data_IF_485935492862
#
_entry.id   IF_485935492862
#
_cell.length_a   1.000
_cell.length_b   1.000
_cell.length_c   1.000
_cell.angle_alpha   90.00
_cell.angle_beta   90.00
_cell.angle_gamma   90.00
#
_symmetry.space_group_name_H-M   'P 1'
#
loop_
_entity.id
_entity.type
_entity.pdbx_description
1 polymer ?
#
# COMPACT_ATOMS: atom_id res chain seq x y z
N UNK A 1 -2.21 -4.42 17.68
CA UNK A 1 -2.72 -3.33 18.13
C UNK A 1 -3.54 -3.31 16.60
N UNK A 2 -4.77 -3.71 17.07
CA UNK A 2 -6.06 -3.70 16.16
C UNK A 2 -7.18 -2.63 16.18
N UNK A 3 -6.69 -1.46 15.16
CA UNK A 3 -7.78 -0.30 15.53
C UNK A 3 -8.81 -0.85 14.66
N UNK A 4 -9.96 -1.19 15.60
CA UNK A 4 -11.37 -0.75 14.62
C UNK A 4 -12.19 0.26 14.49
N UNK A 5 -11.96 0.34 13.04
CA UNK A 5 -12.75 2.02 12.90
C UNK A 5 -14.27 1.16 12.70
N UNK A 6 -15.06 2.09 13.45
CA UNK A 6 -16.65 1.87 13.72
C UNK A 6 -16.64 2.71 12.30
N UNK A 7 -17.86 1.83 11.31
CA UNK A 7 -18.19 2.67 10.27
C UNK A 7 -19.66 3.09 10.86
N UNK A 8 -19.86 4.33 11.53
CA UNK A 8 -21.27 4.78 11.66
C UNK A 8 -21.65 4.79 10.32
N UNK A 9 -22.88 3.92 9.95
CA UNK A 9 -23.81 4.22 9.03
C UNK A 9 -25.07 5.20 9.60
N UNK A 10 -25.06 6.33 9.43
CA UNK A 10 -25.89 7.06 9.65
C UNK A 10 -27.55 6.60 8.66
N UNK A 11 -28.38 6.05 9.44
CA UNK A 11 -30.02 5.64 8.93
C UNK A 11 -30.78 6.73 9.13
N UNK A 12 -31.18 7.53 8.22
CA UNK A 12 -32.59 8.58 8.68
C UNK A 12 -33.70 7.77 8.32
N UNK A 13 -33.59 6.77 9.00
CA UNK A 13 -35.61 6.37 8.53
C UNK A 13 -35.99 6.64 10.11
N UNK A 14 -36.84 8.31 10.08
CA UNK A 14 -37.86 8.16 11.05
C UNK A 14 -38.75 7.73 11.16
N UNK A 15 -39.07 6.90 11.57
CA UNK A 15 -40.40 6.31 11.54
C UNK A 15 -41.06 6.01 12.95
N UNK A 16 -41.97 7.09 13.67
CA UNK A 16 -42.58 7.04 15.30
C UNK A 16 -41.90 6.44 16.33
N UNK A 17 -42.51 7.39 17.65
CA UNK A 17 -43.58 7.72 17.81
C UNK A 17 -43.47 8.42 19.51
N UNK A 18 -43.93 10.08 19.48
CA UNK A 18 -45.34 9.67 20.21
C UNK A 18 -45.24 11.33 20.94
N UNK A 19 -46.51 11.79 21.23
CA UNK A 19 -47.13 12.79 21.71
C UNK A 19 -47.37 12.81 22.94
N UNK A 20 -47.91 14.04 23.67
CA UNK A 20 -48.16 14.64 23.51
C UNK A 20 -47.84 16.30 24.28
N UNK A 21 -48.50 17.53 23.40
CA UNK A 21 -49.00 18.64 24.40
C UNK A 21 -49.06 19.61 23.51
N UNK A 22 -50.80 19.66 23.38
CA UNK A 22 -51.60 21.00 22.89
C UNK A 22 -50.76 22.28 22.81
N UNK A 23 -50.74 22.80 21.65
CA UNK A 23 -51.07 24.53 21.24
C UNK A 23 -51.55 24.46 20.16
N UNK A 24 -53.13 24.47 20.11
CA UNK A 24 -53.66 25.35 19.33
C UNK A 24 -53.18 26.41 18.36
N UNK A 25 -52.81 26.96 17.32
CA UNK A 25 -52.79 27.71 16.44
C UNK A 25 -52.95 27.65 14.99
N UNK A 26 -54.09 27.66 14.53
CA UNK A 26 -54.56 27.47 13.31
C UNK A 26 -53.66 28.32 12.28
N UNK A 27 -53.20 28.23 11.05
CA UNK A 27 -52.99 28.95 9.74
C UNK A 27 -52.94 27.89 8.98
N UNK A 28 -54.15 27.97 8.28
CA UNK A 28 -54.66 27.28 7.22
C UNK A 28 -53.95 28.29 5.85
N UNK A 29 -53.20 27.37 5.33
CA UNK A 29 -51.97 28.02 4.21
C UNK A 29 -51.49 26.69 3.12
N UNK A 30 -51.52 25.94 3.90
CA UNK A 30 -50.96 24.27 3.09
C UNK A 30 -51.28 23.20 1.61
N UNK A 31 -53.27 24.01 1.60
CA UNK A 31 -53.46 23.07 0.68
C UNK A 31 -53.23 24.10 -0.87
N UNK A 32 -52.39 25.06 -1.03
CA UNK A 32 -52.31 25.67 -2.19
C UNK A 32 -51.02 24.60 -3.07
N UNK A 33 -49.89 24.19 -2.55
CA UNK A 33 -48.68 23.53 -3.08
C UNK A 33 -49.22 22.39 -3.26
N UNK A 34 -50.15 21.19 -2.57
CA UNK A 34 -50.64 19.90 -2.75
C UNK A 34 -51.38 20.04 -3.99
N UNK A 35 -52.31 20.87 -3.71
CA UNK A 35 -53.43 20.47 -5.18
C UNK A 35 -52.73 21.17 -6.59
N UNK A 36 -51.78 22.30 -6.38
CA UNK A 36 -51.37 22.55 -7.94
C UNK A 36 -49.94 21.34 -8.23
N UNK A 37 -49.67 20.45 -7.36
CA UNK A 37 -48.88 18.92 -6.99
C UNK A 37 -49.68 18.27 -8.03
N UNK A 38 -51.16 17.97 -7.94
CA UNK A 38 -52.07 17.00 -8.21
C UNK A 38 -52.74 17.47 -9.49
N UNK A 39 -52.57 18.69 -10.11
CA UNK A 39 -53.21 19.29 -11.23
C UNK A 39 -52.58 18.48 -12.27
N UNK A 40 -52.92 17.20 -12.54
CA UNK A 40 -52.48 16.20 -13.87
C UNK A 40 -52.49 17.32 -15.45
N UNK A 41 -52.20 18.34 -15.81
CA UNK A 41 -51.53 18.51 -16.96
C UNK A 41 -51.95 17.81 -17.92
N UNK A 42 -53.14 17.93 -18.54
CA UNK A 42 -53.88 17.79 -19.34
C UNK A 42 -52.95 17.99 -20.53
N UNK A 43 -52.24 17.36 -20.91
CA UNK A 43 -51.01 17.71 -22.20
C UNK A 43 -51.77 16.79 -23.36
N UNK A 44 -52.52 17.95 -24.10
CA UNK A 44 -53.70 17.84 -25.26
C UNK A 44 -52.11 16.98 -26.15
N UNK A 45 -52.01 16.05 -26.76
CA UNK A 45 -51.28 15.65 -27.48
C UNK A 45 -51.80 16.40 -29.18
N UNK A 46 -51.04 17.28 -29.46
CA UNK A 46 -51.21 17.69 -30.52
C UNK A 46 -49.88 17.03 -31.51
N UNK A 47 -51.19 16.68 -32.74
CA UNK A 47 -50.24 15.53 -33.45
C UNK A 47 -48.90 15.28 -33.70
N UNK A 48 -47.87 14.57 -33.10
CA UNK A 48 -46.59 14.86 -33.73
C UNK A 48 -46.44 15.19 -34.93
N UNK A 49 -45.78 16.19 -35.37
CA UNK A 49 -45.17 17.11 -36.01
C UNK A 49 -43.66 16.64 -35.92
N UNK A 50 -43.05 15.56 -36.84
CA UNK A 50 -41.95 14.96 -37.21
C UNK A 50 -40.65 16.23 -36.92
N UNK A 51 -40.45 16.84 -35.74
CA UNK A 51 -39.78 17.42 -35.46
C UNK A 51 -38.26 16.91 -35.50
N UNK A 52 -37.70 16.97 -36.39
CA UNK A 52 -35.89 16.10 -36.51
C UNK A 52 -35.56 16.51 -35.25
N UNK A 53 -35.97 15.36 -34.78
CA UNK A 53 -34.99 15.18 -33.14
C UNK A 53 -33.26 15.89 -33.61
N UNK A 54 -33.21 16.99 -32.95
CA UNK A 54 -31.46 17.57 -33.29
C UNK A 54 -30.48 16.98 -32.26
N UNK A 55 -30.24 16.01 -33.37
CA UNK A 55 -28.94 14.85 -33.23
C UNK A 55 -27.76 15.63 -32.63
N UNK A 56 -27.58 16.77 -32.55
CA UNK A 56 -26.84 17.85 -32.20
C UNK A 56 -26.47 17.79 -30.87
N UNK A 57 -27.51 17.76 -30.32
CA UNK A 57 -27.73 18.28 -28.67
C UNK A 57 -27.45 16.31 -28.10
N UNK A 58 -27.57 15.51 -28.52
CA UNK A 58 -27.47 14.18 -28.25
C UNK A 58 -25.94 14.00 -27.94
N UNK A 59 -25.34 14.36 -29.25
CA UNK A 59 -23.68 14.51 -29.50
C UNK A 59 -23.19 15.08 -28.68
N UNK A 60 -23.61 16.24 -28.45
CA UNK A 60 -22.25 17.30 -27.35
C UNK A 60 -22.73 16.67 -26.11
N UNK A 61 -24.22 15.46 -25.23
CA UNK A 61 -24.02 15.26 -24.45
C UNK A 61 -23.36 14.23 -24.15
N UNK A 62 -23.45 13.89 -25.28
CA UNK A 62 -22.56 12.23 -24.90
C UNK A 62 -20.85 12.43 -25.20
N UNK A 63 -20.72 13.63 -26.06
CA UNK A 63 -19.57 13.65 -25.61
C UNK A 63 -18.95 14.71 -23.84
N UNK A 64 -20.26 15.23 -23.90
CA UNK A 64 -19.67 15.77 -22.37
C UNK A 64 -19.29 14.15 -21.48
N UNK A 65 -20.84 13.66 -21.43
CA UNK A 65 -20.38 12.40 -20.59
C UNK A 65 -19.16 11.68 -20.82
N UNK A 66 -18.85 11.32 -21.71
CA UNK A 66 -17.30 10.78 -22.43
C UNK A 66 -16.34 11.53 -21.71
N UNK A 67 -16.63 12.58 -21.58
CA UNK A 67 -15.18 13.54 -21.48
C UNK A 67 -15.63 13.52 -19.63
N UNK A 68 -16.31 13.43 -19.04
CA UNK A 68 -16.65 13.40 -17.40
C UNK A 68 -16.23 12.19 -16.84
N UNK A 69 -16.31 10.50 -17.86
CA UNK A 69 -15.68 9.23 -17.30
C UNK A 69 -14.56 9.07 -17.38
N UNK A 70 -13.69 10.06 -18.99
CA UNK A 70 -12.49 9.77 -18.96
C UNK A 70 -11.59 10.77 -17.78
N UNK A 71 -11.85 11.61 -17.36
CA UNK A 71 -11.46 12.56 -16.20
C UNK A 71 -11.64 11.63 -14.76
N UNK A 72 -12.98 11.14 -14.64
CA UNK A 72 -12.49 10.10 -13.64
C UNK A 72 -11.78 9.33 -13.41
N UNK A 73 -11.74 8.42 -14.45
CA UNK A 73 -10.79 7.26 -14.64
C UNK A 73 -9.31 7.67 -14.53
N UNK A 74 -8.75 9.13 -15.12
CA UNK A 74 -7.39 9.24 -14.91
C UNK A 74 -7.08 9.66 -13.52
N UNK A 75 -8.21 10.54 -12.38
CA UNK A 75 -8.07 10.69 -10.82
C UNK A 75 -8.18 9.29 -10.65
N UNK A 76 -8.87 8.58 -10.68
CA UNK A 76 -8.56 7.44 -9.82
C UNK A 76 -7.26 6.57 -10.40
N UNK A 77 -7.01 6.71 -11.13
CA UNK A 77 -5.21 6.01 -11.59
C UNK A 77 -4.48 6.55 -11.12
N UNK A 78 -4.55 7.85 -10.74
CA UNK A 78 -3.90 9.07 -10.34
C UNK A 78 -3.84 8.66 -9.03
N UNK A 79 -4.57 8.14 -8.37
CA UNK A 79 -4.78 8.07 -6.88
C UNK A 79 -4.06 6.72 -6.69
N UNK A 80 -4.27 5.74 -7.24
CA UNK A 80 -3.72 4.62 -7.50
C UNK A 80 -2.18 4.51 -7.38
N UNK A 81 -1.67 5.09 -8.72
CA UNK A 81 -0.08 5.43 -8.70
C UNK A 81 0.33 5.86 -7.23
N UNK A 82 -0.62 6.93 -6.95
CA UNK A 82 0.23 7.79 -5.61
C UNK A 82 0.66 6.96 -4.27
N UNK A 83 -0.59 6.03 -4.48
CA UNK A 83 -0.74 5.48 -3.10
C UNK A 83 0.24 4.37 -3.47
N UNK A 84 0.26 3.46 -4.56
CA UNK A 84 1.39 2.21 -4.35
C UNK A 84 3.03 3.39 -4.80
N UNK A 85 2.88 4.36 -4.52
CA UNK A 85 4.41 4.95 -4.81
C UNK A 85 4.95 5.19 -3.42
N UNK A 86 3.88 5.61 -2.36
CA UNK A 86 3.56 5.87 -1.19
C UNK A 86 4.00 4.95 -0.17
N UNK A 87 3.54 3.57 -0.48
CA UNK A 87 3.58 1.89 0.12
C UNK A 87 5.06 1.64 -0.29
N UNK A 88 5.27 2.19 -1.28
CA UNK A 88 6.89 1.68 -1.91
C UNK A 88 8.26 2.34 -0.84
N UNK A 89 7.67 3.50 -0.52
CA UNK A 89 8.72 4.38 -0.22
C UNK A 89 8.28 3.96 1.53
N UNK A 90 7.07 4.02 2.32
CA UNK A 90 6.87 3.18 3.65
C UNK A 90 7.62 2.01 3.63
N UNK A 91 7.73 0.81 2.58
CA UNK A 91 8.37 -0.43 2.89
C UNK A 91 9.73 -0.50 3.02
N UNK A 92 10.28 0.62 2.10
CA UNK A 92 11.83 1.30 1.84
C UNK A 92 12.23 1.69 3.75
N UNK A 93 11.49 2.64 3.81
CA UNK A 93 11.66 3.29 5.33
C UNK A 93 11.96 2.15 6.24
N UNK A 94 11.27 1.42 6.61
CA UNK A 94 10.40 0.30 7.30
C UNK A 94 11.86 -0.52 6.87
N UNK A 95 12.65 -0.97 5.71
CA UNK A 95 13.34 -2.17 5.85
C UNK A 95 14.29 -1.47 6.31
N UNK A 96 15.08 0.00 5.95
CA UNK A 96 16.02 0.70 6.65
C UNK A 96 16.32 0.70 8.13
N UNK A 97 14.99 1.55 8.94
CA UNK A 97 15.13 0.98 10.15
C UNK A 97 15.07 -0.48 10.59
N UNK A 98 14.92 -1.33 10.21
CA UNK A 98 14.99 -2.93 10.88
C UNK A 98 16.24 -3.08 10.31
N UNK A 99 16.99 -2.89 9.47
CA UNK A 99 18.88 -2.69 8.99
C UNK A 99 19.23 -1.91 10.00
N UNK A 100 19.14 -0.99 10.31
CA UNK A 100 19.77 -0.44 11.41
C UNK A 100 20.06 -0.85 12.89
N UNK A 101 18.71 -1.67 13.20
CA UNK A 101 18.47 -1.77 14.70
C UNK A 101 18.75 -3.16 14.68
N UNK A 102 18.57 -4.40 13.42
CA UNK A 102 19.07 -5.27 13.66
C UNK A 102 20.27 -5.58 13.44
N UNK A 103 21.68 -4.39 12.93
CA UNK A 103 22.39 -4.57 12.75
C UNK A 103 23.57 -4.15 14.04
N UNK A 104 23.12 -3.76 14.39
CA UNK A 104 23.31 -3.32 15.93
C UNK A 104 23.53 -4.33 17.21
N UNK A 105 21.95 -5.14 17.07
CA UNK A 105 21.85 -6.29 17.46
C UNK A 105 22.49 -7.69 17.67
N UNK A 106 23.05 -7.68 15.89
CA UNK A 106 23.76 -9.02 15.33
C UNK A 106 25.43 -8.89 15.94
N UNK A 107 25.88 -8.18 16.66
CA UNK A 107 27.20 -8.06 17.16
C UNK A 107 26.74 -8.77 18.79
N UNK A 108 25.65 -8.96 19.01
CA UNK A 108 24.88 -9.05 20.59
C UNK A 108 25.04 -10.89 20.45
N UNK A 109 23.98 -11.30 19.30
CA UNK A 109 23.70 -12.77 18.77
C UNK A 109 24.72 -13.88 18.55
N UNK A 110 25.92 -13.23 18.48
CA UNK A 110 27.01 -13.85 18.02
C UNK A 110 28.23 -13.53 19.15
N UNK A 111 28.03 -14.25 20.30
CA UNK A 111 29.45 -14.32 21.18
C UNK A 111 30.83 -14.01 20.18
N UNK A 112 32.00 -13.57 19.78
CA UNK A 112 32.93 -13.66 19.46
C UNK A 112 33.41 -15.18 19.81
N UNK A 113 33.69 -16.13 19.37
CA UNK A 113 34.80 -17.10 19.56
C UNK A 113 36.08 -16.81 19.63
N UNK A 114 36.59 -16.87 20.73
CA UNK A 114 37.89 -16.65 21.02
C UNK A 114 38.28 -16.99 20.44
N UNK A 115 39.76 -16.79 19.59
CA UNK A 115 39.96 -17.32 18.16
C UNK A 115 40.96 -18.46 19.04
N UNK A 116 40.78 -19.55 19.86
CA UNK A 116 41.21 -20.62 20.21
C UNK A 116 41.52 -21.21 19.36
N UNK A 117 42.97 -21.42 18.81
CA UNK A 117 43.91 -21.84 17.46
C UNK A 117 43.29 -21.72 16.18
N UNK A 118 43.61 -20.43 15.58
CA UNK A 118 43.28 -19.63 14.21
C UNK A 118 44.77 -20.80 13.95
N UNK A 119 45.95 -20.73 14.45
CA UNK A 119 47.05 -21.51 13.57
C UNK A 119 47.25 -22.79 14.03
N UNK A 120 47.56 -23.78 12.82
CA UNK A 120 47.57 -25.27 13.00
C UNK A 120 48.43 -25.25 14.07
N UNK A 121 48.60 -25.87 14.86
CA UNK A 121 49.34 -26.33 15.71
C UNK A 121 49.95 -28.07 15.37
N UNK A 122 51.44 -28.34 15.73
CA UNK A 122 51.62 -29.76 15.27
C UNK A 122 52.00 -29.87 16.54
N UNK A 123 51.61 -31.13 17.09
CA UNK A 123 51.70 -31.64 18.92
C UNK A 123 53.54 -32.22 18.66
N UNK A 124 54.37 -31.49 19.40
CA UNK A 124 55.27 -31.83 19.56
C UNK A 124 55.87 -33.19 19.89
N UNK A 125 55.65 -34.29 20.39
CA UNK A 125 55.25 -35.42 20.83
C UNK A 125 54.86 -36.63 19.51
N UNK A 126 54.91 -35.98 18.41
CA UNK A 126 54.68 -36.85 17.19
C UNK A 126 56.28 -37.39 16.50
N UNK A 127 56.49 -39.00 16.18
CA UNK A 127 57.19 -38.92 15.44
C UNK A 127 58.06 -38.08 14.48
N UNK A 128 59.51 -38.14 13.82
CA UNK A 128 60.14 -37.34 12.54
C UNK A 128 59.27 -37.53 11.62
N UNK A 129 58.94 -38.25 10.80
CA UNK A 129 58.48 -38.61 9.47
C UNK A 129 56.95 -37.62 9.58
N UNK A 130 55.99 -38.61 10.46
CA UNK A 130 54.58 -37.97 10.22
C UNK A 130 54.47 -35.82 10.98
N UNK A 131 55.77 -35.76 11.17
CA UNK A 131 55.67 -34.45 11.68
C UNK A 131 56.02 -33.80 10.55
N UNK A 132 57.41 -33.80 9.86
CA UNK A 132 57.43 -33.41 8.41
C UNK A 132 56.30 -33.27 7.38
N UNK A 133 55.59 -34.52 7.36
CA UNK A 133 54.50 -34.19 6.32
C UNK A 133 53.35 -33.60 6.71
N UNK A 134 53.09 -33.32 7.94
CA UNK A 134 52.17 -32.50 8.64
C UNK A 134 52.80 -30.96 8.43
N UNK A 135 53.85 -30.58 8.36
CA UNK A 135 54.23 -29.65 8.29
C UNK A 135 54.16 -29.19 6.85
N UNK A 136 54.70 -29.75 5.71
CA UNK A 136 54.32 -29.46 4.09
C UNK A 136 53.34 -29.77 4.16
N UNK A 137 52.20 -30.05 4.56
CA UNK A 137 50.57 -29.90 4.11
C UNK A 137 50.15 -28.80 4.97
N UNK A 138 51.09 -27.93 5.90
CA UNK A 138 50.74 -26.86 6.56
C UNK A 138 51.15 -25.62 5.68
N UNK A 139 52.24 -25.77 5.87
CA UNK A 139 53.17 -25.00 4.71
C UNK A 139 52.22 -24.87 3.19
N UNK A 140 51.68 -25.69 2.52
CA UNK A 140 50.79 -25.42 1.58
C UNK A 140 49.78 -25.01 1.50
N UNK A 141 49.05 -25.27 2.57
CA UNK A 141 47.93 -24.64 2.91
C UNK A 141 47.88 -23.29 3.02
N UNK A 142 48.79 -22.77 4.32
CA UNK A 142 49.42 -21.16 4.34
C UNK A 142 49.08 -20.34 3.12
N UNK A 143 50.31 -21.18 2.20
CA UNK A 143 50.61 -20.27 0.46
C UNK A 143 49.48 -20.45 -0.07
N UNK A 144 48.82 -21.28 -0.15
CA UNK A 144 47.73 -21.10 -1.27
C UNK A 144 46.42 -20.18 -0.66
N UNK A 145 46.31 -19.84 1.22
CA UNK A 145 45.46 -19.02 1.47
C UNK A 145 45.90 -17.62 0.88
N UNK A 146 47.30 -17.63 1.19
CA UNK A 146 47.85 -16.07 0.86
C UNK A 146 47.64 -15.39 -0.63
N UNK A 147 48.44 -16.86 -1.64
CA UNK A 147 47.74 -16.21 -3.07
C UNK A 147 46.05 -16.32 -3.03
N UNK A 148 45.47 -17.04 -2.70
CA UNK A 148 44.02 -16.38 -2.68
C UNK A 148 43.69 -15.39 -1.94
N UNK A 149 44.00 -14.82 -0.95
CA UNK A 149 43.48 -13.42 -0.48
C UNK A 149 44.13 -12.14 -1.29
N UNK A 150 45.56 -12.47 -1.69
CA UNK A 150 45.89 -11.63 -2.65
C UNK A 150 45.44 -11.18 -3.82
N UNK A 151 44.94 -12.67 -4.66
CA UNK A 151 44.14 -12.72 -6.01
C UNK A 151 42.48 -11.82 -5.30
N UNK A 152 42.19 -12.01 -4.23
CA UNK A 152 41.18 -11.55 -3.70
C UNK A 152 40.90 -9.98 -3.85
N UNK A 153 41.95 -9.68 -2.82
CA UNK A 153 41.93 -8.03 -2.76
C UNK A 153 42.16 -7.30 -4.02
N UNK A 154 43.57 -8.28 -5.04
CA UNK A 154 43.29 -7.57 -6.65
C UNK A 154 42.23 -7.43 -7.24
N UNK A 155 40.96 -8.54 -7.07
CA UNK A 155 39.70 -8.11 -7.86
C UNK A 155 38.59 -6.77 -6.94
N UNK A 156 38.98 -6.97 -5.83
CA UNK A 156 37.64 -5.86 -5.02
C UNK A 156 38.34 -4.63 -4.94
N UNK A 157 39.85 -4.48 -4.27
CA UNK A 157 40.76 -3.69 -4.09
C UNK A 157 40.35 -2.28 -4.79
#
# INVERSE_FOLDING_TARGET
>A
MLVSSYSTYIQTTSSGQTSPKQISKHLSSSDNFASKLSQRLQISQTEHTNVAINNNLSQKTFHAKQKLQNSQTKEYQQTQKNLNTFDGKNTLLNAKSAYEVNSKMFSLIQAPRTPLKQTPSIEKTLPKEPKEIKELNIRYKMLSTYIANDNYYKITA
#
